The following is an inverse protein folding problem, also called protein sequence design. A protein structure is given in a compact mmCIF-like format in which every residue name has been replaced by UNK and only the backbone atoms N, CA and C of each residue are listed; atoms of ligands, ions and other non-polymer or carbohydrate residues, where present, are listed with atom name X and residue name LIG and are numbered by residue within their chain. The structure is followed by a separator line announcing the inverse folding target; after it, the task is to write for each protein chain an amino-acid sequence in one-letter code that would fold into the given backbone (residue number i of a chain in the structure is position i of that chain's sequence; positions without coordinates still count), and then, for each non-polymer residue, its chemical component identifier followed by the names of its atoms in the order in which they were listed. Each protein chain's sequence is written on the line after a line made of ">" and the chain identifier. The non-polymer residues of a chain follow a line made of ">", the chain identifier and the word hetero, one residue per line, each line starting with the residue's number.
data_IF_933597635681
#
_entry.id   IF_933597635681
#
_cell.length_a   1.000
_cell.length_b   1.000
_cell.length_c   1.000
_cell.angle_alpha   90.00
_cell.angle_beta   90.00
_cell.angle_gamma   90.00
#
_symmetry.space_group_name_H-M   'P 1'
#
loop_
_entity.id
_entity.type
_entity.pdbx_description
1 polymer ?
#
# COMPACT_ATOMS: atom_id res chain seq x y z
N UNK A 1 37.51 -9.83 19.62
CA UNK A 1 36.13 -9.45 19.68
C UNK A 1 35.96 -9.71 18.55
N UNK A 2 35.17 -10.62 17.64
CA UNK A 2 35.37 -10.34 16.00
C UNK A 2 33.56 -10.53 15.97
N UNK A 3 33.16 -9.77 15.57
CA UNK A 3 31.38 -9.23 15.48
C UNK A 3 31.32 -10.31 13.88
N UNK A 4 30.01 -10.66 14.17
CA UNK A 4 29.69 -11.60 13.51
C UNK A 4 29.15 -11.47 12.33
N UNK A 5 29.86 -12.17 10.96
CA UNK A 5 29.80 -11.44 9.36
C UNK A 5 27.86 -11.56 9.01
N UNK A 6 27.21 -12.30 9.29
CA UNK A 6 26.57 -12.79 9.44
C UNK A 6 25.12 -11.64 9.25
N UNK A 7 25.11 -10.62 10.38
CA UNK A 7 24.54 -9.57 10.23
C UNK A 7 24.58 -8.31 9.44
N UNK A 8 25.96 -8.38 8.42
CA UNK A 8 26.45 -7.53 7.44
C UNK A 8 26.11 -7.83 6.08
N UNK A 9 25.77 -8.77 5.84
CA UNK A 9 25.13 -9.50 4.50
C UNK A 9 23.54 -9.34 4.75
N UNK A 10 22.65 -9.35 5.75
CA UNK A 10 21.53 -9.18 5.75
C UNK A 10 21.10 -7.47 5.64
N UNK A 11 21.68 -6.80 6.15
CA UNK A 11 21.74 -5.51 6.65
C UNK A 11 22.11 -4.72 4.84
N UNK A 12 22.97 -5.28 3.93
CA UNK A 12 23.19 -5.15 2.67
C UNK A 12 22.05 -5.40 1.97
N UNK A 13 21.36 -6.74 2.08
CA UNK A 13 20.42 -7.09 1.28
C UNK A 13 19.05 -6.33 1.32
N UNK A 14 18.72 -6.20 2.79
CA UNK A 14 17.83 -5.47 2.54
C UNK A 14 17.33 -3.86 2.48
N UNK A 15 18.92 -3.49 2.61
CA UNK A 15 18.69 -1.88 1.66
C UNK A 15 18.96 -1.46 0.81
N UNK A 16 19.67 -2.70 -0.12
CA UNK A 16 19.47 -3.14 -1.71
C UNK A 16 18.05 -3.36 -1.90
N UNK A 17 17.19 -4.17 -1.69
CA UNK A 17 16.06 -4.49 -1.82
C UNK A 17 15.14 -3.33 -1.49
N UNK A 18 15.03 -2.22 -0.82
CA UNK A 18 14.53 -1.18 -0.41
C UNK A 18 14.72 -0.05 -1.22
N UNK A 19 16.07 0.14 -1.79
CA UNK A 19 16.38 1.25 -3.43
C UNK A 19 15.75 0.33 -3.86
N UNK A 20 15.59 -0.64 -4.39
CA UNK A 20 15.46 -1.61 -5.81
C UNK A 20 12.97 -0.82 -5.64
N UNK A 21 12.76 -1.17 -4.18
CA UNK A 21 11.20 -0.92 -4.30
C UNK A 21 11.03 0.40 -4.52
N UNK A 22 12.11 1.56 -3.65
CA UNK A 22 11.80 2.98 -3.80
C UNK A 22 11.84 3.11 -5.29
N UNK A 23 12.50 2.66 -6.07
CA UNK A 23 12.96 2.85 -7.23
C UNK A 23 11.52 2.39 -8.12
N UNK A 24 11.27 1.48 -7.82
CA UNK A 24 9.77 0.79 -8.70
C UNK A 24 8.83 1.41 -8.51
N UNK A 25 8.15 2.07 -7.34
CA UNK A 25 7.35 2.47 -6.32
C UNK A 25 7.38 4.16 -7.37
N UNK A 26 7.83 4.53 -7.11
CA UNK A 26 8.24 6.29 -7.82
C UNK A 26 8.45 6.24 -9.66
N UNK A 27 8.85 4.77 -10.24
CA UNK A 27 8.34 4.68 -11.58
C UNK A 27 7.15 4.61 -11.68
N UNK A 28 6.83 3.65 -11.27
CA UNK A 28 4.79 3.39 -10.96
C UNK A 28 3.98 4.47 -10.68
N UNK A 29 4.17 5.22 -9.45
CA UNK A 29 3.43 6.39 -9.28
C UNK A 29 3.68 7.39 -10.33
N UNK A 30 4.77 7.29 -11.52
CA UNK A 30 4.86 8.53 -12.31
C UNK A 30 3.88 7.92 -13.44
N UNK A 31 3.96 6.29 -14.11
CA UNK A 31 3.50 6.13 -14.92
C UNK A 31 1.86 6.20 -14.67
N UNK A 32 1.16 5.67 -13.25
CA UNK A 32 -0.07 5.92 -13.14
C UNK A 32 -0.49 7.21 -12.72
N UNK A 33 -0.16 7.98 -11.91
CA UNK A 33 -0.36 9.48 -11.83
C UNK A 33 -1.22 10.08 -13.02
N UNK A 34 -0.60 9.86 -14.37
CA UNK A 34 -0.74 10.29 -15.65
C UNK A 34 -2.52 9.92 -15.56
N UNK A 35 -2.69 8.72 -15.54
CA UNK A 35 -4.50 7.71 -15.64
C UNK A 35 -5.35 7.39 -14.51
N UNK A 36 -4.50 7.42 -13.16
CA UNK A 36 -5.38 7.36 -12.23
C UNK A 36 -4.64 7.77 -10.69
N UNK A 37 -5.23 9.08 -10.22
CA UNK A 37 -4.91 9.81 -9.44
C UNK A 37 -5.48 10.28 -8.55
N UNK A 38 -6.90 9.42 -8.54
CA UNK A 38 -8.07 9.87 -7.55
C UNK A 38 -8.59 8.91 -6.97
N UNK A 39 -8.28 8.03 -5.82
CA UNK A 39 -8.97 7.25 -5.52
C UNK A 39 -10.42 6.99 -5.47
N UNK A 40 -11.22 6.09 -5.92
CA UNK A 40 -12.63 5.77 -6.40
C UNK A 40 -13.37 5.20 -5.75
N UNK A 41 -14.36 5.63 -5.13
CA UNK A 41 -15.79 4.99 -4.12
C UNK A 41 -15.80 3.78 -4.57
N UNK A 42 -15.99 2.72 -3.61
CA UNK A 42 -16.73 1.53 -3.80
C UNK A 42 -17.95 1.61 -2.78
N UNK A 43 -17.77 2.13 -2.22
CA UNK A 43 -18.86 2.03 -0.75
C UNK A 43 -18.46 3.24 0.29
N UNK A 44 -19.59 4.01 1.02
CA UNK A 44 -19.53 4.70 1.98
C UNK A 44 -18.19 3.90 2.54
N UNK A 45 -17.15 4.68 2.54
CA UNK A 45 -16.11 4.61 3.97
C UNK A 45 -14.95 3.74 2.97
N UNK A 46 -15.21 3.28 1.81
CA UNK A 46 -14.39 2.81 1.40
C UNK A 46 -14.17 3.04 -0.28
N UNK A 47 -12.58 3.17 -0.49
CA UNK A 47 -11.97 3.53 -1.69
C UNK A 47 -10.97 2.69 -2.47
N UNK A 48 -10.98 2.30 -3.55
CA UNK A 48 -10.10 1.98 -4.28
C UNK A 48 -9.11 3.10 -5.10
N UNK A 49 -7.59 2.40 -5.35
CA UNK A 49 -7.28 3.15 -6.36
C UNK A 49 -5.56 2.22 -6.60
N UNK A 50 -5.06 3.33 -7.54
CA UNK A 50 -3.51 2.48 -7.72
C UNK A 50 -2.43 3.74 -7.02
N UNK A 51 -1.43 3.07 -6.90
CA UNK A 51 0.03 3.97 -6.48
C UNK A 51 -0.11 5.55 -6.78
N UNK A 52 -0.37 5.82 -7.69
CA UNK A 52 -0.83 7.59 -8.33
C UNK A 52 -2.06 7.69 -7.35
N UNK A 53 -2.76 7.28 -7.13
CA UNK A 53 -3.96 7.55 -6.11
C UNK A 53 -3.17 7.55 -4.47
N UNK A 54 -2.76 6.84 -4.33
CA UNK A 54 -2.02 6.97 -3.02
C UNK A 54 -0.67 7.63 -2.93
N UNK A 55 -0.06 8.76 -3.82
CA UNK A 55 0.46 9.27 -4.09
C UNK A 55 0.24 10.52 -3.98
N UNK A 56 -1.44 10.88 -4.21
CA UNK A 56 -2.14 12.18 -4.18
C UNK A 56 -2.44 12.72 -2.57
N UNK A 57 -1.45 12.71 -2.37
CA UNK A 57 -1.99 13.51 -0.55
C UNK A 57 -2.93 14.44 -0.68
N UNK A 58 -3.58 15.54 -1.34
CA UNK A 58 -4.56 16.10 -1.28
C UNK A 58 -5.61 15.44 -1.63
N UNK A 59 -5.90 14.69 -2.78
CA UNK A 59 -7.07 14.03 -2.77
C UNK A 59 -7.33 13.31 -1.53
N UNK A 60 -6.33 12.04 -0.86
CA UNK A 60 -6.48 11.14 0.46
C UNK A 60 -7.00 12.45 1.43
N UNK A 61 -6.71 13.33 1.57
CA UNK A 61 -6.72 14.53 2.71
C UNK A 61 -8.40 15.02 2.26
N UNK A 62 -8.96 15.66 1.05
CA UNK A 62 -10.09 15.98 0.86
C UNK A 62 -11.35 14.94 0.89
N UNK A 63 -10.82 13.41 0.46
CA UNK A 63 -11.80 12.36 0.85
C UNK A 63 -11.37 11.90 1.92
N UNK A 64 -11.13 12.67 3.30
CA UNK A 64 -10.95 12.29 4.66
C UNK A 64 -10.49 11.12 4.89
N UNK A 65 -9.77 10.61 3.77
CA UNK A 65 -8.83 9.06 3.69
C UNK A 65 -7.89 9.19 5.36
N UNK A 66 -8.07 8.04 6.40
CA UNK A 66 -7.53 8.41 7.43
C UNK A 66 -6.18 6.46 7.47
N UNK A 67 -7.28 5.44 6.64
CA UNK A 67 -6.21 4.48 6.57
C UNK A 67 -5.83 3.94 5.58
N UNK A 68 -4.77 3.78 4.58
CA UNK A 68 -3.88 2.98 3.43
C UNK A 68 -3.76 1.35 3.98
N UNK A 69 -4.79 0.72 3.29
CA UNK A 69 -4.44 -0.60 2.72
C UNK A 69 -3.62 -1.11 1.90
N UNK A 70 -2.45 -1.43 2.08
CA UNK A 70 -1.72 -1.91 0.87
C UNK A 70 -1.55 -3.53 0.62
N UNK A 71 -2.04 -3.47 -0.83
CA UNK A 71 -1.96 -5.35 -1.12
C UNK A 71 -0.75 -5.25 -2.04
N UNK A 72 0.32 -5.72 -1.48
CA UNK A 72 1.16 -5.91 -2.51
C UNK A 72 2.62 -5.72 -1.37
N UNK A 73 3.28 -7.03 -2.11
CA UNK A 73 4.87 -6.77 -1.44
C UNK A 73 5.81 -5.88 -1.70
N UNK A 74 5.57 -5.40 -3.11
CA UNK A 74 6.88 -4.64 -3.37
C UNK A 74 6.38 -3.34 -3.32
N UNK A 75 5.27 -2.71 -2.47
CA UNK A 75 4.98 -0.95 -2.36
C UNK A 75 5.22 -0.94 -0.59
N UNK A 76 5.82 0.49 -0.40
CA UNK A 76 5.75 0.74 1.03
C UNK A 76 4.91 2.01 1.41
N UNK A 77 4.82 2.18 2.35
CA UNK A 77 3.83 3.40 3.08
C UNK A 77 4.43 4.61 2.29
N UNK A 78 3.82 5.74 2.11
CA UNK A 78 4.15 6.98 0.84
C UNK A 78 4.42 8.43 2.34
N UNK A 79 3.09 7.72 2.96
CA UNK A 79 3.24 9.28 3.98
C UNK A 79 3.23 8.48 5.69
N UNK A 80 3.69 7.53 5.91
CA UNK A 80 3.86 7.03 6.98
C UNK A 80 3.11 7.79 8.23
N UNK A 81 3.78 9.25 8.71
CA UNK A 81 3.43 10.24 9.51
C UNK A 81 2.28 10.79 9.19
N UNK A 82 0.90 10.16 8.64
CA UNK A 82 0.40 11.16 8.55
C UNK A 82 -1.43 10.21 8.17
N UNK A 83 -1.07 8.85 8.01
CA UNK A 83 -1.92 7.94 7.51
C UNK A 83 -1.67 6.80 8.25
N UNK A 84 -2.53 5.81 8.67
CA UNK A 84 -2.62 4.27 9.42
C UNK A 84 -2.08 3.45 8.32
N UNK A 85 -1.32 2.85 8.54
CA UNK A 85 -0.75 1.75 6.77
C UNK A 85 -1.07 0.47 7.61
N UNK A 86 -1.61 -0.24 7.06
CA UNK A 86 -1.73 -1.80 6.43
C UNK A 86 -1.15 -2.23 5.76
N UNK A 87 0.01 -3.18 5.65
CA UNK A 87 0.93 -4.00 4.20
C UNK A 87 -0.04 -5.37 4.34
N UNK A 88 -0.26 -5.74 3.22
CA UNK A 88 -0.52 -6.98 3.02
C UNK A 88 0.16 -7.90 1.90
N UNK A 89 1.16 -8.27 2.61
CA UNK A 89 2.33 -8.76 1.21
C UNK A 89 2.12 -10.14 0.33
N UNK A 90 1.60 -9.69 -0.64
CA UNK A 90 1.52 -10.55 -1.72
C UNK A 90 1.38 -10.34 -2.50
N UNK A 91 1.53 -11.53 -3.67
CA UNK A 91 2.61 -11.57 -5.12
C UNK A 91 1.16 -11.78 -6.14
N UNK A 92 1.30 -10.88 -6.87
CA UNK A 92 0.79 -11.02 -8.04
C UNK A 92 0.32 -11.92 -8.87
N UNK A 93 0.10 -13.37 -8.54
CA UNK A 93 0.35 -14.67 -8.96
C UNK A 93 -1.27 -14.88 -8.44
N UNK A 94 -1.70 -15.89 -9.50
CA UNK A 94 -3.16 -16.27 -9.64
C UNK A 94 -3.39 -17.16 -8.23
N UNK A 95 -2.23 -18.19 -8.32
CA UNK A 95 -2.47 -19.15 -6.75
C UNK A 95 -2.62 -18.70 -5.72
N UNK A 96 -2.45 -17.18 -5.21
CA UNK A 96 -1.89 -16.49 -4.46
C UNK A 96 -3.58 -16.55 -3.78
N UNK A 97 -3.77 -17.36 -2.31
CA UNK A 97 -4.83 -17.29 -1.92
C UNK A 97 -5.33 -15.66 -0.77
N UNK A 98 -6.20 -14.88 -1.43
CA UNK A 98 -6.23 -13.43 -0.57
C UNK A 98 -6.72 -13.97 -0.05
N UNK A 99 -8.35 -14.98 0.66
CA UNK A 99 -8.70 -15.20 1.45
C UNK A 99 -8.55 -15.58 2.66
N UNK A 100 -7.00 -15.42 2.77
CA UNK A 100 -6.88 -16.09 4.00
C UNK A 100 -6.47 -14.19 4.87
N UNK A 101 -6.80 -13.65 3.97
CA UNK A 101 -6.11 -12.26 4.72
C UNK A 101 -7.33 -11.88 4.69
N UNK A 102 -8.55 -11.96 5.17
CA UNK A 102 -9.97 -11.74 4.75
C UNK A 102 -10.44 -10.79 5.82
N UNK A 103 -10.08 -11.13 6.98
CA UNK A 103 -10.30 -10.89 8.43
C UNK A 103 -9.55 -9.73 8.76
N UNK A 104 -8.39 -9.64 8.34
CA UNK A 104 -7.43 -8.98 9.08
C UNK A 104 -7.46 -7.21 7.61
N UNK A 105 -7.97 -7.49 6.18
CA UNK A 105 -8.45 -6.51 5.71
C UNK A 105 -9.83 -5.65 6.27
N UNK A 106 -11.34 -6.73 6.89
CA UNK A 106 -11.91 -6.41 7.06
C UNK A 106 -11.66 -5.36 8.41
N UNK A 107 -11.22 -6.22 9.47
CA UNK A 107 -10.61 -5.57 10.72
C UNK A 107 -10.58 -3.96 10.20
N UNK A 108 -9.20 -4.08 9.39
CA UNK A 108 -8.76 -2.26 9.40
C UNK A 108 -9.70 -1.67 8.73
N UNK A 109 -10.04 -2.33 7.87
CA UNK A 109 -11.37 -1.02 6.86
C UNK A 109 -12.56 -0.92 7.84
N UNK A 110 -12.89 -2.04 8.94
CA UNK A 110 -13.81 -1.60 10.17
C UNK A 110 -13.81 -0.80 11.23
N UNK A 111 -12.20 -0.50 11.54
CA UNK A 111 -11.76 0.42 12.08
C UNK A 111 -11.67 1.84 11.54
N UNK A 112 -11.52 2.05 10.02
CA UNK A 112 -11.37 3.16 9.79
C UNK A 112 -12.68 3.77 9.75
N UNK A 113 -13.20 3.04 9.23
CA UNK A 113 -14.97 3.46 8.90
C UNK A 113 -15.42 3.88 10.43
N UNK A 114 -15.23 3.36 11.59
CA UNK A 114 -15.84 3.50 12.97
C UNK A 114 -14.83 4.26 13.24
N UNK A 115 -14.24 4.86 13.44
CA UNK A 115 -13.24 6.34 13.52
C UNK A 115 -13.69 7.40 12.95
N UNK A 116 -14.76 7.26 12.27
CA UNK A 116 -15.12 8.53 11.57
C UNK A 116 -14.27 8.98 10.24
N UNK A 117 -13.34 8.09 9.86
CA UNK A 117 -12.71 8.08 8.20
C UNK A 117 -13.01 7.00 7.59
N UNK A 118 -11.71 7.76 6.47
CA UNK A 118 -12.03 6.38 5.49
C UNK A 118 -10.78 5.66 5.12
N UNK A 119 -10.88 4.52 4.34
CA UNK A 119 -10.36 3.53 3.49
C UNK A 119 -9.97 3.54 2.63
N UNK A 120 -8.35 3.67 1.99
CA UNK A 120 -7.86 3.48 0.75
C UNK A 120 -7.60 2.12 0.41
N UNK A 121 -7.72 0.73 -0.08
CA UNK A 121 -7.39 -0.23 -0.58
C UNK A 121 -6.56 0.31 -1.89
N UNK A 122 -4.89 -0.21 -2.27
CA UNK A 122 -4.47 0.12 -3.33
C UNK A 122 -3.48 -0.89 -3.38
N UNK A 123 -2.80 -1.53 -4.76
CA UNK A 123 -1.61 -2.02 -5.27
C UNK A 123 -1.21 -1.09 -6.33
N UNK A 124 -0.39 -1.94 -7.52
CA UNK A 124 0.31 -0.76 -8.36
C UNK A 124 -0.45 -0.74 -9.07
N UNK A 125 -1.19 -1.88 -9.81
CA UNK A 125 -2.01 -0.31 -10.69
C UNK A 125 -3.73 -0.24 -10.39
N UNK A 126 -4.08 -0.67 -9.16
CA UNK A 126 -5.53 -0.52 -9.03
C UNK A 126 -6.78 -1.64 -9.61
N UNK A 127 -6.19 -2.24 -10.78
CA UNK A 127 -7.00 -2.89 -11.87
C UNK A 127 -7.00 -4.48 -11.62
N UNK A 128 -6.15 -5.73 -10.93
CA UNK A 128 -5.82 -6.78 -11.01
C UNK A 128 -7.27 -7.58 -10.41
N UNK A 129 -8.00 -6.92 -9.63
CA UNK A 129 -9.44 -7.68 -9.41
C UNK A 129 -10.85 -7.07 -9.41
N UNK A 130 -11.16 -6.55 -10.61
CA UNK A 130 -12.45 -5.96 -10.75
C UNK A 130 -13.00 -7.90 -11.41
#
# INVERSE_FOLDING_TARGET
>A
MSMSKTGQAAEKDEQQQSRGIALMQGICAVVYRKADNTPCPIKQGLYLGSVGAAFNKDALKSLNITHILIVAKSLDPVFPAEFNYKKIEVLDIPDTDLLKHSDECFGFIDEAISSGGNVLVHCFAGRSRR
#
